data_IF_996795847219
#
_entry.id   IF_996795847219
#
_cell.length_a   1.000
_cell.length_b   1.000
_cell.length_c   1.000
_cell.angle_alpha   90.00
_cell.angle_beta   90.00
_cell.angle_gamma   90.00
#
_symmetry.space_group_name_H-M   'P 1'
#
loop_
_entity.id
_entity.type
_entity.pdbx_description
1 polymer ?
#
# COMPACT_ATOMS: atom_id res chain seq x y z
N UNK A 1 39.91 29.54 61.16
CA UNK A 1 39.67 30.18 62.10
C UNK A 1 38.30 30.35 61.71
N UNK A 2 37.25 30.51 62.23
CA UNK A 2 35.94 30.84 62.94
C UNK A 2 35.17 31.68 61.83
N UNK A 3 33.75 30.61 61.68
CA UNK A 3 32.88 30.31 62.15
C UNK A 3 32.11 32.06 62.08
N UNK A 4 30.82 32.15 61.57
CA UNK A 4 29.21 32.33 62.05
C UNK A 4 28.12 31.85 60.86
N UNK A 5 27.67 30.95 61.30
CA UNK A 5 26.63 30.62 62.36
C UNK A 5 25.04 31.39 61.84
N UNK A 6 24.18 30.81 61.55
CA UNK A 6 22.51 30.47 61.61
C UNK A 6 21.83 30.75 60.71
N UNK A 7 21.14 30.01 60.65
CA UNK A 7 20.11 29.24 61.12
C UNK A 7 18.68 28.86 61.09
N UNK A 8 18.54 27.40 60.60
CA UNK A 8 17.12 26.60 61.50
C UNK A 8 15.54 27.53 60.93
N UNK A 9 14.16 26.56 60.40
CA UNK A 9 13.64 25.78 60.66
C UNK A 9 13.15 25.25 59.52
N UNK A 10 12.39 23.91 59.64
CA UNK A 10 11.41 23.70 59.22
C UNK A 10 11.00 22.76 57.96
N UNK A 11 10.59 21.36 58.19
CA UNK A 11 9.79 20.74 57.02
C UNK A 11 9.75 19.22 56.77
N UNK A 12 9.49 17.91 58.02
CA UNK A 12 8.99 17.23 58.10
C UNK A 12 8.86 16.02 57.26
N UNK A 13 10.17 14.77 57.42
CA UNK A 13 10.14 13.88 56.82
C UNK A 13 8.86 12.81 56.65
N UNK A 14 8.05 12.58 56.28
CA UNK A 14 7.08 11.40 56.34
C UNK A 14 7.99 10.06 56.15
N UNK A 15 7.10 8.99 56.59
CA UNK A 15 7.94 7.90 56.86
C UNK A 15 7.68 6.81 55.90
N UNK A 16 7.95 5.74 54.83
CA UNK A 16 7.05 5.01 54.10
C UNK A 16 6.22 3.99 54.53
N UNK A 17 5.06 4.00 53.94
CA UNK A 17 3.98 2.85 54.14
C UNK A 17 4.18 2.00 52.82
N UNK A 18 5.04 0.70 53.16
CA UNK A 18 4.40 -0.84 52.82
C UNK A 18 3.34 -1.03 52.65
N UNK A 19 2.38 -1.38 51.81
CA UNK A 19 1.26 -2.75 51.68
C UNK A 19 1.29 -2.97 50.19
N UNK A 20 1.96 -4.25 50.28
CA UNK A 20 1.77 -5.63 49.14
C UNK A 20 0.20 -6.11 49.37
N UNK A 21 0.02 -6.52 48.23
CA UNK A 21 -0.18 -7.81 47.31
C UNK A 21 -0.42 -8.17 46.27
N UNK A 22 0.53 -9.09 45.85
CA UNK A 22 0.20 -9.72 44.31
C UNK A 22 -0.89 -9.92 43.45
N UNK A 23 -0.92 -9.33 42.02
CA UNK A 23 -1.88 -10.16 41.34
C UNK A 23 -1.17 -9.91 39.63
N UNK A 24 -0.20 -11.19 39.73
CA UNK A 24 -0.17 -11.82 38.56
C UNK A 24 -0.88 -12.38 37.59
N UNK A 25 -1.65 -11.36 36.53
CA UNK A 25 -2.53 -11.92 35.72
C UNK A 25 -1.89 -12.73 34.97
N UNK A 26 -2.55 -13.66 34.93
CA UNK A 26 -2.19 -14.94 34.17
C UNK A 26 -2.49 -14.29 32.87
N UNK A 27 -1.72 -13.86 31.30
CA UNK A 27 -2.28 -13.76 30.65
C UNK A 27 -2.85 -14.84 29.56
N UNK A 28 -4.33 -14.94 29.57
CA UNK A 28 -4.93 -16.45 29.46
C UNK A 28 -4.40 -15.77 27.29
N UNK A 29 -3.89 -17.03 27.22
CA UNK A 29 -3.52 -17.35 25.54
C UNK A 29 -4.38 -17.63 25.15
N UNK A 30 -5.79 -16.68 24.91
CA UNK A 30 -6.78 -16.99 23.60
C UNK A 30 -6.28 -17.63 22.12
N UNK A 31 -5.80 -19.12 22.57
CA UNK A 31 -5.91 -20.01 21.45
C UNK A 31 -6.69 -20.22 20.57
N UNK A 32 -7.20 -19.10 19.18
CA UNK A 32 -7.87 -18.69 19.10
C UNK A 32 -7.75 -20.23 18.28
N UNK A 33 -9.07 -20.77 18.04
CA UNK A 33 -9.28 -21.99 17.35
C UNK A 33 -9.26 -21.61 15.73
N UNK A 34 -8.41 -22.28 14.56
CA UNK A 34 -8.44 -21.65 13.15
C UNK A 34 -9.93 -21.84 12.72
N UNK A 35 -10.57 -21.23 12.66
CA UNK A 35 -11.83 -21.14 11.96
C UNK A 35 -11.23 -21.08 10.45
N UNK A 36 -12.07 -21.88 9.23
CA UNK A 36 -11.50 -22.19 7.91
C UNK A 36 -11.54 -20.54 7.48
N UNK A 37 -10.35 -20.28 7.11
CA UNK A 37 -9.87 -18.72 6.93
C UNK A 37 -10.55 -18.58 5.55
N UNK A 38 -11.49 -17.87 6.05
CA UNK A 38 -12.24 -16.88 4.62
C UNK A 38 -12.00 -15.46 4.23
N UNK A 39 -11.01 -15.42 4.83
CA UNK A 39 -10.87 -13.99 5.06
C UNK A 39 -9.64 -13.58 4.19
N UNK A 40 -10.29 -11.86 3.18
CA UNK A 40 -9.08 -11.48 2.79
C UNK A 40 -7.71 -10.90 3.17
N UNK A 41 -6.79 -11.63 2.97
CA UNK A 41 -5.36 -11.26 3.14
C UNK A 41 -4.57 -9.53 2.59
N UNK A 42 -4.14 -9.17 3.04
CA UNK A 42 -3.46 -7.82 2.26
C UNK A 42 -1.73 -8.00 3.02
N UNK A 43 -1.01 -7.58 1.67
CA UNK A 43 0.15 -7.67 2.37
C UNK A 43 0.69 -5.53 2.40
N UNK A 44 1.68 -5.10 3.02
CA UNK A 44 1.83 -3.70 3.16
C UNK A 44 1.73 -3.16 1.58
N UNK A 45 0.66 -2.13 1.90
CA UNK A 45 0.71 -1.24 1.11
C UNK A 45 1.82 -0.11 0.49
N UNK A 46 2.56 -0.26 -0.52
CA UNK A 46 3.31 1.20 -0.96
C UNK A 46 2.56 2.48 -1.83
N UNK A 47 3.08 3.13 -1.75
CA UNK A 47 2.39 4.44 -2.44
C UNK A 47 3.63 5.80 -2.64
N UNK A 48 3.72 5.75 -4.13
CA UNK A 48 4.69 6.66 -4.56
C UNK A 48 4.20 7.89 -4.91
N UNK A 49 4.46 8.88 -4.58
CA UNK A 49 3.69 10.43 -5.32
C UNK A 49 5.40 10.94 -5.87
N UNK A 50 4.44 12.45 -6.43
CA UNK A 50 5.25 13.33 -6.45
C UNK A 50 5.89 14.17 -5.02
N UNK A 51 6.94 14.36 -5.12
CA UNK A 51 7.67 14.77 -5.89
C UNK A 51 8.66 13.69 -6.63
N UNK A 52 8.76 12.56 -5.83
CA UNK A 52 9.62 11.46 -6.32
C UNK A 52 9.35 10.32 -7.01
N UNK A 53 7.83 10.23 -7.54
CA UNK A 53 7.45 9.59 -8.65
C UNK A 53 6.81 10.75 -9.54
N UNK A 54 7.99 10.75 -10.61
CA UNK A 54 7.95 11.81 -12.17
C UNK A 54 7.54 10.70 -13.25
N UNK A 55 7.03 11.36 -14.54
CA UNK A 55 6.90 10.57 -15.55
C UNK A 55 8.14 10.31 -15.94
N UNK A 56 7.99 8.73 -16.77
CA UNK A 56 9.19 8.32 -17.08
C UNK A 56 9.64 6.93 -15.55
N UNK A 57 9.40 7.23 -14.79
CA UNK A 57 9.30 5.85 -13.70
C UNK A 57 8.91 4.86 -13.68
N UNK A 58 9.20 3.69 -14.04
CA UNK A 58 9.13 2.44 -14.61
C UNK A 58 8.84 1.25 -13.91
N UNK A 59 7.61 0.76 -13.54
CA UNK A 59 7.13 -0.69 -12.42
C UNK A 59 7.42 -2.07 -13.58
N UNK A 60 8.88 -2.57 -12.91
CA UNK A 60 9.54 -3.75 -13.70
C UNK A 60 8.91 -5.07 -12.64
N UNK A 61 8.41 -6.15 -13.55
CA UNK A 61 7.89 -7.15 -12.21
C UNK A 61 8.53 -8.28 -13.16
N UNK A 62 8.39 -9.68 -12.85
CA UNK A 62 8.39 -11.02 -13.11
C UNK A 62 8.28 -10.72 -14.42
N UNK A 63 8.60 -11.96 -15.18
CA UNK A 63 8.17 -12.16 -16.37
C UNK A 63 6.85 -13.06 -16.01
N UNK A 64 5.82 -12.83 -16.95
CA UNK A 64 4.66 -13.67 -17.37
C UNK A 64 3.57 -13.11 -16.63
N UNK A 65 4.01 -12.35 -15.98
CA UNK A 65 2.73 -11.26 -15.27
C UNK A 65 1.59 -11.10 -15.96
N UNK A 66 0.58 -10.97 -15.61
CA UNK A 66 -0.73 -11.18 -16.47
C UNK A 66 -1.58 -9.58 -15.74
N UNK A 67 -2.30 -9.03 -16.38
CA UNK A 67 -3.09 -8.06 -15.86
C UNK A 67 -4.04 -8.20 -16.23
N UNK A 68 -5.42 -7.85 -14.94
CA UNK A 68 -7.13 -8.24 -15.15
C UNK A 68 -6.76 -6.53 -14.83
N UNK A 69 -7.57 -5.90 -15.47
CA UNK A 69 -8.24 -4.58 -15.32
C UNK A 69 -9.54 -4.33 -14.40
N UNK A 70 -9.04 -3.68 -13.68
CA UNK A 70 -10.88 -3.55 -12.65
C UNK A 70 -11.20 -3.13 -13.47
N UNK A 71 -12.79 -2.47 -13.34
CA UNK A 71 -13.45 -1.79 -14.42
C UNK A 71 -13.38 -0.08 -12.97
N UNK A 72 -12.51 1.28 -13.35
CA UNK A 72 -12.94 2.11 -13.10
C UNK A 72 -14.27 2.80 -12.94
N UNK A 73 -14.00 3.58 -11.64
CA UNK A 73 -15.06 4.17 -11.20
C UNK A 73 -15.18 5.72 -11.80
N UNK A 74 -13.98 6.28 -11.98
CA UNK A 74 -13.58 7.68 -12.77
C UNK A 74 -13.25 7.49 -14.34
N UNK A 75 -13.24 9.15 -14.56
CA UNK A 75 -13.85 8.75 -16.63
C UNK A 75 -12.63 8.12 -17.32
N UNK A 76 -13.09 8.31 -18.83
CA UNK A 76 -12.07 7.73 -19.34
C UNK A 76 -10.67 8.23 -19.60
N UNK A 77 -10.04 7.52 -20.55
CA UNK A 77 -9.91 6.00 -21.01
C UNK A 77 -10.15 5.20 -20.04
N UNK A 78 -11.14 3.50 -19.75
CA UNK A 78 -10.83 2.91 -18.52
C UNK A 78 -10.27 1.66 -19.42
N UNK A 79 -9.17 0.98 -18.87
CA UNK A 79 -9.22 -0.04 -19.70
C UNK A 79 -9.93 -1.20 -19.46
N UNK A 80 -9.65 -1.85 -20.88
CA UNK A 80 -10.84 -2.32 -21.67
C UNK A 80 -11.03 -3.86 -20.68
N UNK A 81 -11.85 -3.96 -20.10
CA UNK A 81 -12.22 -5.38 -18.75
C UNK A 81 -11.47 -6.82 -19.10
N UNK A 82 -11.12 -7.22 -20.66
CA UNK A 82 -9.97 -8.29 -21.09
C UNK A 82 -8.75 -8.36 -20.21
N UNK A 83 -8.28 -9.38 -19.57
CA UNK A 83 -7.19 -9.60 -19.35
C UNK A 83 -6.32 -9.39 -21.15
N UNK A 84 -4.92 -8.92 -20.05
CA UNK A 84 -3.75 -8.53 -20.91
C UNK A 84 -2.52 -9.17 -20.65
N UNK A 85 -1.53 -9.35 -21.40
CA UNK A 85 -0.25 -9.72 -21.01
C UNK A 85 0.72 -8.56 -20.24
N UNK A 86 0.68 -7.87 -19.30
CA UNK A 86 1.61 -7.31 -18.71
C UNK A 86 2.61 -7.39 -19.43
N UNK A 87 3.46 -5.68 -19.40
CA UNK A 87 2.94 -4.04 -19.30
C UNK A 87 2.32 -3.77 -20.31
N UNK A 88 1.92 -4.63 -21.50
CA UNK A 88 0.43 -3.47 -23.13
C UNK A 88 -0.40 -4.17 -22.46
N UNK A 89 -1.37 -2.96 -21.83
CA UNK A 89 -2.62 -3.35 -21.93
C UNK A 89 -3.25 -2.68 -22.58
N UNK A 90 -4.97 -2.83 -23.08
CA UNK A 90 -5.76 -2.50 -24.12
C UNK A 90 -6.58 -1.16 -22.88
N UNK A 91 -6.70 -0.48 -23.87
CA UNK A 91 -7.61 0.52 -23.25
C UNK A 91 -9.35 0.47 -24.13
N UNK A 92 -10.17 1.24 -23.16
CA UNK A 92 -11.64 0.96 -24.48
C UNK A 92 -11.32 1.20 -26.12
N UNK A 93 -10.69 2.46 -26.40
CA UNK A 93 -10.45 2.74 -27.35
C UNK A 93 -9.39 2.23 -28.33
N UNK A 94 -9.62 0.71 -27.99
CA UNK A 94 -8.79 -0.11 -28.38
C UNK A 94 -7.32 0.22 -28.49
N UNK A 95 -6.88 0.98 -27.92
CA UNK A 95 -5.26 1.72 -27.92
C UNK A 95 -4.75 0.83 -27.19
N UNK A 96 -3.76 0.14 -27.72
CA UNK A 96 -2.11 -0.62 -26.69
C UNK A 96 -1.34 0.51 -25.76
N UNK A 97 -1.95 0.84 -24.58
CA UNK A 97 -1.14 1.05 -23.52
C UNK A 97 0.71 0.34 -22.63
N UNK A 98 1.06 1.49 -22.62
CA UNK A 98 2.22 0.72 -21.56
C UNK A 98 2.01 0.98 -20.39
N UNK A 99 1.70 -0.32 -19.83
CA UNK A 99 1.17 0.15 -18.46
C UNK A 99 2.07 0.56 -17.16
N UNK A 100 3.66 0.18 -17.57
CA UNK A 100 4.53 -0.05 -16.80
C UNK A 100 5.26 1.48 -16.73
N UNK A 101 4.97 2.31 -17.09
CA UNK A 101 5.59 3.57 -17.40
C UNK A 101 4.55 4.73 -16.81
N UNK A 102 5.22 4.99 -15.92
CA UNK A 102 4.65 6.19 -15.40
C UNK A 102 4.38 7.52 -16.09
N UNK A 103 3.06 8.32 -16.77
CA UNK A 103 2.87 9.36 -17.68
C UNK A 103 3.27 10.55 -16.94
N UNK A 104 3.20 11.40 -18.11
CA UNK A 104 2.81 12.80 -17.90
C UNK A 104 1.45 12.86 -16.74
N UNK A 105 1.57 14.85 -16.35
CA UNK A 105 0.10 14.86 -15.46
C UNK A 105 -0.63 14.71 -16.62
N UNK A 106 -2.11 14.72 -16.25
CA UNK A 106 -3.51 14.50 -16.65
C UNK A 106 -3.62 13.67 -17.64
N UNK A 107 -2.73 12.35 -17.20
CA UNK A 107 -2.98 10.95 -18.13
C UNK A 107 -3.76 10.01 -17.04
N UNK A 108 -4.26 9.34 -18.38
CA UNK A 108 -5.25 8.91 -17.29
C UNK A 108 -5.45 7.91 -16.28
N UNK A 109 -6.24 7.25 -14.97
CA UNK A 109 -5.98 6.61 -14.36
C UNK A 109 -6.11 5.31 -14.56
N UNK A 110 -5.04 4.31 -13.69
CA UNK A 110 -4.70 3.37 -14.28
C UNK A 110 -4.89 2.20 -13.14
N UNK A 111 -6.16 1.12 -12.84
CA UNK A 111 -6.18 0.49 -11.98
C UNK A 111 -6.38 -1.17 -12.44
N UNK A 112 -5.41 -2.16 -12.04
CA UNK A 112 -5.69 -3.40 -12.54
C UNK A 112 -5.19 -4.67 -11.26
N UNK A 113 -5.88 -5.75 -11.27
CA UNK A 113 -4.98 -6.86 -10.82
C UNK A 113 -4.19 -7.04 -11.17
N UNK A 114 -2.84 -7.48 -10.94
CA UNK A 114 -2.11 -8.06 -11.46
C UNK A 114 -1.74 -9.56 -10.74
N UNK A 115 -1.51 -10.93 -11.55
CA UNK A 115 -1.56 -11.97 -11.56
C UNK A 115 -0.43 -13.15 -12.26
N UNK A 116 0.13 -13.95 -11.51
CA UNK A 116 0.89 -14.92 -12.39
C UNK A 116 2.16 -14.46 -11.55
N UNK A 117 2.52 -13.83 -10.66
CA UNK A 117 3.88 -14.19 -9.99
C UNK A 117 4.23 -15.30 -9.33
N UNK A 118 5.29 -15.77 -9.89
CA UNK A 118 6.11 -17.06 -9.81
C UNK A 118 7.18 -16.51 -8.27
N UNK A 119 7.43 -15.37 -8.11
CA UNK A 119 8.42 -14.71 -7.07
C UNK A 119 7.27 -13.74 -6.55
N UNK A 120 7.24 -13.24 -5.76
CA UNK A 120 6.77 -12.01 -5.07
C UNK A 120 7.61 -10.60 -5.09
N UNK A 121 8.28 -10.38 -6.23
CA UNK A 121 8.49 -8.58 -5.87
C UNK A 121 8.12 -7.82 -7.28
N UNK A 122 8.79 -6.56 -6.93
CA UNK A 122 9.00 -5.37 -7.89
C UNK A 122 9.59 -4.85 -7.62
N UNK A 123 9.70 -3.31 -8.54
CA UNK A 123 10.83 -2.69 -8.65
C UNK A 123 10.31 -1.43 -9.32
N UNK A 124 10.33 -0.08 -8.54
CA UNK A 124 10.10 0.70 -9.17
C UNK A 124 11.95 1.76 -9.21
N UNK A 125 11.99 1.93 -10.46
CA UNK A 125 12.90 2.45 -11.71
C UNK A 125 12.82 4.03 -11.63
N UNK A 126 13.10 4.79 -10.77
CA UNK A 126 13.00 6.33 -11.13
C UNK A 126 13.53 6.51 -12.37
N UNK A 127 13.30 7.89 -13.02
CA UNK A 127 13.62 8.54 -13.96
C UNK A 127 15.04 9.18 -13.37
N UNK A 128 15.52 8.89 -11.95
CA UNK A 128 16.74 9.28 -11.51
C UNK A 128 18.08 8.75 -11.47
N UNK A 129 17.44 6.90 -11.80
CA UNK A 129 18.20 5.93 -11.71
C UNK A 129 18.32 4.99 -10.65
N UNK A 130 16.91 5.49 -9.26
CA UNK A 130 16.87 5.13 -8.52
C UNK A 130 16.23 4.18 -8.48
N UNK A 131 16.39 2.74 -7.68
CA UNK A 131 15.37 1.85 -7.90
C UNK A 131 14.80 1.33 -6.36
N UNK A 132 13.68 1.16 -6.07
CA UNK A 132 12.79 0.88 -4.75
C UNK A 132 12.59 -0.81 -5.19
N UNK A 133 12.93 -2.16 -4.73
CA UNK A 133 12.26 -2.73 -4.83
C UNK A 133 11.64 -3.64 -3.19
N UNK A 134 10.63 -3.85 -3.76
CA UNK A 134 9.50 -4.47 -2.66
C UNK A 134 9.37 -5.80 -2.63
N UNK A 135 9.48 -7.22 -2.02
CA UNK A 135 9.55 -8.40 -2.09
C UNK A 135 8.35 -9.05 -1.04
N UNK A 136 7.67 -10.51 -1.46
CA UNK A 136 7.08 -11.09 -0.33
C UNK A 136 6.59 -12.55 -0.82
N UNK A 137 5.98 -12.99 -0.12
CA UNK A 137 5.43 -14.38 -0.25
C UNK A 137 4.17 -14.63 -1.61
N UNK A 138 4.94 -14.58 -2.59
CA UNK A 138 3.79 -14.47 -4.11
C UNK A 138 2.77 -16.37 -3.68
N UNK A 139 3.31 -17.09 -3.03
CA UNK A 139 2.61 -18.40 -2.37
C UNK A 139 1.31 -17.94 -1.72
N UNK A 140 1.79 -17.10 -0.65
CA UNK A 140 0.38 -16.41 -0.01
C UNK A 140 -0.42 -15.38 -0.49
N UNK A 141 0.16 -14.36 -1.40
CA UNK A 141 -0.16 -13.00 -1.77
C UNK A 141 0.17 -13.08 -3.26
N UNK A 142 -0.70 -14.03 -3.86
CA UNK A 142 -0.27 -14.14 -5.48
C UNK A 142 -1.04 -12.78 -6.56
N UNK A 143 -1.26 -12.13 -6.17
CA UNK A 143 -2.31 -10.83 -6.33
C UNK A 143 -1.58 -9.57 -6.20
N UNK A 144 -1.30 -8.85 -7.41
CA UNK A 144 -1.11 -7.26 -6.90
C UNK A 144 -1.44 -6.24 -7.59
N UNK A 145 -2.16 -5.76 -6.45
CA UNK A 145 -3.63 -4.19 -6.75
C UNK A 145 -2.19 -3.29 -7.26
N UNK A 146 -2.70 -3.00 -8.78
CA UNK A 146 -1.89 -1.70 -9.31
C UNK A 146 -3.15 -0.17 -9.60
N UNK A 147 -2.98 0.52 -8.80
CA UNK A 147 -3.67 1.79 -8.88
C UNK A 147 -2.72 3.44 -9.22
N UNK A 148 -2.66 3.23 -10.14
CA UNK A 148 -2.05 4.59 -10.87
C UNK A 148 -3.11 5.87 -11.00
N UNK A 149 -2.83 7.30 -10.35
CA UNK A 149 -3.58 8.39 -10.78
C UNK A 149 -2.91 9.19 -11.07
N UNK A 150 -2.73 10.35 -12.37
CA UNK A 150 -1.59 10.81 -12.96
C UNK A 150 -2.10 12.73 -12.84
N UNK A 151 -3.24 12.77 -12.20
CA UNK A 151 -3.69 13.92 -12.04
C UNK A 151 -5.19 14.61 -13.45
N UNK A 152 -5.50 13.25 -13.67
CA UNK A 152 -6.73 13.07 -14.82
C UNK A 152 -8.24 13.47 -13.84
N UNK A 153 -7.95 13.56 -12.37
CA UNK A 153 -9.10 14.04 -11.68
C UNK A 153 -9.21 15.30 -11.82
N UNK A 154 -10.34 16.16 -12.30
CA UNK A 154 -10.72 17.46 -12.74
C UNK A 154 -11.80 18.17 -12.12
N UNK A 155 -12.18 16.97 -10.88
CA UNK A 155 -13.48 17.42 -10.23
C UNK A 155 -13.04 18.18 -8.96
N UNK A 156 -13.59 19.05 -7.90
CA UNK A 156 -12.93 19.61 -6.44
C UNK A 156 -13.76 18.61 -5.63
N UNK A 157 -13.13 18.61 -4.74
CA UNK A 157 -12.15 19.20 -4.42
C UNK A 157 -10.56 18.24 -4.70
N UNK A 158 -10.75 17.40 -5.90
CA UNK A 158 -9.55 16.00 -6.26
C UNK A 158 -9.01 16.99 -6.99
N UNK A 159 -9.32 18.14 -7.90
CA UNK A 159 -8.68 18.73 -9.00
C UNK A 159 -6.71 18.85 -8.91
N UNK A 160 -5.99 18.04 -9.63
CA UNK A 160 -4.71 18.76 -9.62
C UNK A 160 -3.86 17.53 -8.08
N UNK A 161 -4.91 17.05 -7.64
CA UNK A 161 -4.45 16.92 -6.17
C UNK A 161 -3.33 15.39 -6.27
N UNK A 162 -3.63 14.19 -7.00
CA UNK A 162 -3.08 13.24 -7.08
C UNK A 162 -2.11 13.57 -8.51
N UNK A 163 -1.10 12.59 -8.04
CA UNK A 163 -0.38 11.71 -8.48
C UNK A 163 0.35 11.15 -7.71
N UNK A 164 0.02 9.74 -8.07
CA UNK A 164 0.07 8.32 -7.43
C UNK A 164 0.90 7.23 -8.25
N UNK A 165 1.16 6.35 -7.13
CA UNK A 165 1.03 4.72 -7.38
C UNK A 165 1.31 4.00 -6.17
N UNK A 166 0.18 3.43 -6.05
CA UNK A 166 -0.21 2.25 -5.30
C UNK A 166 -0.16 1.04 -5.43
N UNK A 167 0.60 0.21 -4.69
CA UNK A 167 0.82 -0.84 -4.86
C UNK A 167 0.60 -2.29 -3.53
N UNK A 168 -0.07 -2.79 -3.77
CA UNK A 168 -0.45 -4.08 -2.44
C UNK A 168 -0.83 -5.39 -2.79
N UNK A 169 0.13 -6.31 -2.51
CA UNK A 169 -0.08 -7.54 -2.48
C UNK A 169 -1.25 -8.10 -2.35
N UNK A 170 -2.50 -8.94 -2.35
CA UNK A 170 -3.74 -9.81 -1.47
C UNK A 170 -3.57 -11.12 -2.11
N UNK A 171 -3.82 -11.77 -1.01
CA UNK A 171 -4.48 -13.35 -1.46
C UNK A 171 -5.59 -13.50 -2.25
N UNK A 172 -6.29 -12.84 -2.49
CA UNK A 172 -7.66 -13.20 -4.11
C UNK A 172 -7.50 -11.62 -4.35
N UNK A 173 -8.29 -11.86 -5.53
CA UNK A 173 -9.02 -10.45 -5.75
C UNK A 173 -10.40 -10.01 -5.16
N UNK A 174 -10.19 -8.78 -4.64
CA UNK A 174 -11.42 -8.81 -3.55
C UNK A 174 -13.03 -7.83 -4.77
N UNK A 175 -12.60 -7.58 -5.91
CA UNK A 175 -13.48 -7.58 -6.35
C UNK A 175 -13.86 -8.90 -7.47
N UNK A 176 -14.68 -9.40 -7.77
CA UNK A 176 -15.24 -10.57 -8.26
C UNK A 176 -15.68 -10.12 -9.89
N UNK A 177 -14.88 -10.95 -10.60
CA UNK A 177 -15.04 -10.55 -12.20
C UNK A 177 -16.62 -9.81 -12.92
N UNK A 178 -17.59 -10.78 -11.88
CA UNK A 178 -18.98 -10.88 -12.05
C UNK A 178 -19.84 -9.38 -11.20
N UNK A 179 -18.61 -8.47 -10.26
CA UNK A 179 -19.75 -7.44 -10.14
C UNK A 179 -20.08 -6.06 -10.52
N UNK A 180 -19.89 -6.25 -12.06
CA UNK A 180 -19.75 -5.16 -12.97
C UNK A 180 -20.70 -5.30 -14.38
N UNK A 181 -21.75 -6.43 -14.24
CA UNK A 181 -22.91 -7.12 -15.09
C UNK A 181 -24.25 -6.32 -14.32
N UNK A 182 -24.08 -5.17 -13.84
CA UNK A 182 -25.21 -4.57 -13.79
C UNK A 182 -25.09 -3.24 -14.42
#
# INVERSE_FOLDING_TARGET
MNISRRGVLGGLAAAPVLYGIGSAATAVATTSRPGAGDGLERGAERRFNAPLLTPGTRLVLPAGVKAVPIRDYYRRPRLASAVSVWPRMTATDGTTVDASVVPERGAPTRIAMLSGFTEGWYELVHASGRADRVTWDAGKLPFLWFYGEFGATTVEPYHDVFYTVALQPFSRIPYPRNSLAG
#
